data_IF_330509534698
#
_entry.id   IF_330509534698
#
_cell.length_a   1.000
_cell.length_b   1.000
_cell.length_c   1.000
_cell.angle_alpha   90.00
_cell.angle_beta   90.00
_cell.angle_gamma   90.00
#
_symmetry.space_group_name_H-M   'P 1'
#
loop_
_entity.id
_entity.type
_entity.pdbx_description
1 polymer ?
#
# COMPACT_ATOMS: atom_id res chain seq x y z
N UNK A 1 0.00 -24.32 -54.85
CA UNK A 1 -1.68 -24.18 -54.12
C UNK A 1 -1.17 -25.03 -52.68
N UNK A 2 -0.33 -26.03 -52.22
CA UNK A 2 -0.24 -26.55 -50.83
C UNK A 2 0.62 -25.40 -50.02
N UNK A 3 1.83 -24.86 -50.81
CA UNK A 3 2.81 -23.85 -50.07
C UNK A 3 2.09 -22.23 -49.91
N UNK A 4 1.58 -21.89 -50.83
CA UNK A 4 0.15 -20.84 -50.56
C UNK A 4 -0.41 -21.13 -49.40
N UNK A 5 -1.00 -22.17 -49.19
CA UNK A 5 -2.07 -22.29 -47.92
C UNK A 5 -0.92 -22.32 -46.68
N UNK A 6 0.23 -22.65 -46.77
CA UNK A 6 1.07 -22.60 -45.51
C UNK A 6 1.74 -21.19 -45.03
N UNK A 7 1.77 -20.75 -46.18
CA UNK A 7 2.41 -19.19 -46.09
C UNK A 7 0.75 -18.61 -45.37
N UNK A 8 -0.16 -18.45 -45.25
CA UNK A 8 -1.67 -18.20 -44.86
C UNK A 8 -2.20 -18.75 -43.55
N UNK A 9 -1.28 -19.83 -43.08
CA UNK A 9 -1.61 -20.39 -42.14
C UNK A 9 -0.87 -19.62 -40.93
N UNK A 10 0.58 -19.37 -41.56
CA UNK A 10 1.89 -18.84 -40.89
C UNK A 10 1.60 -17.53 -40.24
N UNK A 11 0.78 -16.51 -41.33
CA UNK A 11 0.63 -15.24 -40.86
C UNK A 11 -0.59 -15.16 -40.23
N UNK A 12 -1.62 -16.20 -40.33
CA UNK A 12 -2.84 -15.76 -39.30
C UNK A 12 -2.16 -16.19 -37.69
N UNK A 13 -1.34 -16.68 -37.50
CA UNK A 13 -0.46 -17.34 -36.33
C UNK A 13 0.31 -16.47 -35.64
N UNK A 14 0.80 -15.21 -36.75
CA UNK A 14 1.36 -14.18 -36.34
C UNK A 14 0.66 -13.11 -35.89
N UNK A 15 -0.63 -12.78 -36.36
CA UNK A 15 -1.21 -11.57 -36.00
C UNK A 15 -1.79 -11.85 -35.22
N UNK A 16 -2.71 -13.74 -34.66
CA UNK A 16 -3.05 -14.47 -33.26
C UNK A 16 -2.60 -14.03 -32.10
N UNK A 17 -1.00 -14.26 -32.31
CA UNK A 17 -0.34 -14.38 -31.07
C UNK A 17 0.10 -13.50 -30.89
N UNK A 18 0.47 -11.96 -31.76
CA UNK A 18 0.73 -10.55 -31.66
C UNK A 18 -0.58 -10.50 -30.70
N UNK A 19 -1.69 -10.38 -30.86
CA UNK A 19 -2.96 -9.56 -29.69
C UNK A 19 -2.84 -10.29 -28.72
N UNK A 20 -2.35 -11.72 -28.40
CA UNK A 20 -2.75 -12.42 -27.19
C UNK A 20 -1.26 -11.72 -26.43
N UNK A 21 -0.26 -11.59 -26.65
CA UNK A 21 0.38 -11.14 -25.86
C UNK A 21 0.47 -9.59 -25.65
N UNK A 22 -0.59 -8.95 -26.49
CA UNK A 22 -0.62 -7.78 -25.64
C UNK A 22 -1.84 -7.45 -24.49
N UNK A 23 -2.95 -8.16 -24.85
CA UNK A 23 -3.54 -8.31 -23.45
C UNK A 23 -3.13 -8.59 -22.61
N UNK A 24 -2.48 -9.47 -22.28
CA UNK A 24 -1.62 -10.32 -21.08
C UNK A 24 -0.28 -9.17 -20.50
N UNK A 25 0.14 -8.20 -21.40
CA UNK A 25 1.03 -7.39 -20.96
C UNK A 25 0.04 -6.37 -20.54
N UNK A 26 -1.15 -5.93 -20.80
CA UNK A 26 -1.99 -5.02 -20.18
C UNK A 26 -2.96 -5.61 -19.23
N UNK A 27 -2.62 -6.74 -18.84
CA UNK A 27 -3.71 -7.76 -17.76
C UNK A 27 -2.69 -7.49 -16.76
N UNK A 28 -1.39 -7.40 -16.59
CA UNK A 28 -0.68 -7.32 -15.88
C UNK A 28 -0.48 -5.94 -15.28
N UNK A 29 -0.96 -4.66 -16.01
CA UNK A 29 -0.72 -3.31 -15.78
C UNK A 29 -2.01 -2.63 -14.79
N UNK A 30 -2.98 -3.17 -14.42
CA UNK A 30 -4.02 -3.39 -13.63
C UNK A 30 -4.57 -3.67 -12.52
N UNK A 31 -3.52 -4.32 -12.07
CA UNK A 31 -3.17 -4.72 -10.77
C UNK A 31 -2.53 -4.34 -10.09
N UNK A 32 -2.48 -3.12 -9.92
CA UNK A 32 -2.02 -2.25 -8.75
C UNK A 32 -2.51 -0.59 -8.56
N UNK A 33 -3.12 -0.91 -7.40
CA UNK A 33 -3.73 0.24 -6.61
C UNK A 33 -2.42 1.45 -6.46
N UNK A 34 -2.54 2.46 -7.22
CA UNK A 34 -1.97 3.27 -7.18
C UNK A 34 -2.37 4.41 -5.71
N UNK A 35 -2.02 3.99 -4.66
CA UNK A 35 -1.80 5.02 -3.42
C UNK A 35 -0.76 5.48 -3.91
N UNK A 36 -0.88 6.12 -4.51
CA UNK A 36 0.09 7.55 -4.97
C UNK A 36 -0.32 8.59 -3.89
N UNK A 37 0.48 8.19 -2.62
CA UNK A 37 1.15 9.30 -1.68
C UNK A 37 2.44 9.58 -2.06
N UNK A 38 2.06 11.02 -3.15
CA UNK A 38 3.42 11.53 -3.09
C UNK A 38 3.19 12.55 -1.91
N UNK A 39 4.90 11.72 -1.53
CA UNK A 39 5.69 12.80 -0.39
C UNK A 39 5.75 13.97 -0.98
N UNK A 40 4.66 14.63 -0.71
CA UNK A 40 4.86 16.21 0.04
C UNK A 40 5.85 16.84 1.17
N UNK A 41 7.28 17.09 0.61
CA UNK A 41 7.78 17.86 1.87
C UNK A 41 6.78 19.41 1.47
N UNK A 42 5.71 19.16 2.12
CA UNK A 42 5.35 20.59 2.62
C UNK A 42 5.14 20.53 4.51
N UNK A 43 5.41 21.43 5.03
CA UNK A 43 5.37 21.63 6.61
C UNK A 43 3.50 21.72 6.98
N UNK A 44 3.27 20.39 7.10
CA UNK A 44 1.99 19.85 7.24
C UNK A 44 2.19 19.94 8.73
N UNK A 45 1.39 21.06 9.35
CA UNK A 45 0.97 20.67 10.72
C UNK A 45 0.24 19.58 11.57
N UNK A 46 1.36 19.11 11.76
CA UNK A 46 1.24 17.41 12.56
C UNK A 46 -0.60 17.72 13.21
N UNK A 47 -1.27 16.84 12.06
CA UNK A 47 -3.16 17.02 12.86
C UNK A 47 -3.09 15.98 13.93
N UNK A 48 -3.24 16.34 15.67
CA UNK A 48 -3.14 15.40 16.44
C UNK A 48 -4.97 14.70 16.64
N UNK A 49 -4.93 13.51 16.22
CA UNK A 49 -5.83 12.53 16.56
C UNK A 49 -5.84 11.20 16.39
N UNK A 50 -7.11 10.67 16.20
CA UNK A 50 -7.18 9.37 15.76
C UNK A 50 -7.18 8.55 15.07
N UNK A 51 -7.35 9.03 13.58
CA UNK A 51 -7.35 8.71 11.77
C UNK A 51 -6.18 8.68 11.82
N UNK A 52 -5.93 7.85 10.82
CA UNK A 52 -4.66 7.25 10.39
C UNK A 52 -3.99 8.43 9.79
N UNK A 53 -2.37 8.43 10.42
CA UNK A 53 -1.40 9.38 9.78
C UNK A 53 -1.62 10.80 11.02
N UNK A 54 -2.33 10.75 11.51
CA UNK A 54 -2.34 11.75 12.65
C UNK A 54 -1.30 11.72 13.39
N UNK A 55 -0.82 12.50 14.10
CA UNK A 55 -0.28 12.17 15.31
C UNK A 55 -1.03 12.05 16.69
N UNK A 56 -0.62 10.85 17.08
CA UNK A 56 -1.43 10.43 18.26
C UNK A 56 -1.22 11.24 19.60
N UNK A 57 -2.42 11.77 20.12
CA UNK A 57 -2.98 12.44 21.33
C UNK A 57 -1.27 12.55 22.36
N UNK A 58 -0.57 12.97 23.41
CA UNK A 58 -0.11 13.07 24.17
C UNK A 58 -0.87 13.09 25.80
N UNK A 59 -0.28 12.06 26.58
CA UNK A 59 -1.15 11.17 27.59
C UNK A 59 0.33 10.72 28.46
N UNK A 60 -0.25 10.95 29.86
CA UNK A 60 0.68 10.36 30.72
C UNK A 60 -0.15 9.55 31.89
N UNK A 61 0.10 8.33 32.25
CA UNK A 61 -0.91 7.36 33.22
C UNK A 61 0.48 7.09 34.04
N UNK A 62 -0.41 6.10 35.15
CA UNK A 62 0.70 5.80 36.22
C UNK A 62 1.31 4.04 35.88
N UNK A 63 1.92 3.69 35.66
CA UNK A 63 2.35 2.30 35.40
C UNK A 63 1.98 0.98 36.89
N UNK A 64 2.24 0.12 37.01
CA UNK A 64 2.09 -1.16 37.61
C UNK A 64 2.86 -0.95 39.13
N UNK A 65 4.43 0.24 38.24
CA UNK A 65 4.69 0.45 39.40
C UNK A 65 4.48 1.48 40.29
N UNK A 66 3.83 2.00 39.88
CA UNK A 66 2.93 3.60 40.21
C UNK A 66 4.00 4.60 40.27
N UNK A 67 4.97 4.46 38.33
CA UNK A 67 5.82 5.54 38.00
C UNK A 67 5.07 6.05 37.03
N UNK A 68 5.06 7.42 36.91
CA UNK A 68 4.64 8.80 35.70
C UNK A 68 4.94 8.13 34.40
N UNK A 69 4.47 7.74 33.31
CA UNK A 69 4.55 6.66 32.06
C UNK A 69 4.15 7.66 31.34
N UNK A 70 4.85 8.41 30.07
CA UNK A 70 4.54 9.29 29.30
C UNK A 70 4.47 8.46 27.83
N UNK A 71 3.52 8.69 26.53
CA UNK A 71 3.38 8.16 25.62
C UNK A 71 5.01 8.76 24.68
N UNK A 72 5.39 9.65 25.18
CA UNK A 72 6.39 10.26 24.80
C UNK A 72 7.91 9.83 25.07
N UNK A 73 7.98 8.71 25.86
CA UNK A 73 8.95 7.86 26.34
C UNK A 73 9.20 7.12 25.37
N UNK A 74 8.35 7.11 24.54
CA UNK A 74 8.22 5.60 23.65
C UNK A 74 8.75 5.98 22.11
N UNK A 75 9.05 7.70 21.66
CA UNK A 75 9.98 7.69 20.67
C UNK A 75 10.72 7.26 20.10
N UNK A 76 10.77 6.96 18.67
CA UNK A 76 11.85 5.58 17.89
C UNK A 76 11.21 4.30 18.18
N UNK A 77 10.32 3.90 18.84
CA UNK A 77 9.80 2.81 18.63
C UNK A 77 7.90 2.32 18.20
N UNK A 78 7.83 1.25 17.29
CA UNK A 78 7.04 0.86 17.09
C UNK A 78 5.84 0.23 18.76
N UNK A 79 4.77 1.05 18.65
CA UNK A 79 3.94 0.74 20.30
C UNK A 79 2.35 0.68 19.34
N UNK A 80 1.91 -0.22 20.34
CA UNK A 80 0.44 -0.49 20.20
C UNK A 80 -0.42 -0.18 21.69
N UNK A 81 -1.44 0.78 21.23
CA UNK A 81 -2.07 0.96 22.38
C UNK A 81 -3.07 0.39 22.56
N UNK A 82 -3.73 -0.34 23.53
CA UNK A 82 -4.60 -2.12 23.66
C UNK A 82 -5.35 -1.21 25.19
N UNK A 83 -6.86 -1.09 24.99
CA UNK A 83 -7.65 -0.41 26.16
C UNK A 83 -8.61 -1.40 26.64
N UNK A 84 -8.26 -2.09 27.66
CA UNK A 84 -9.31 -2.48 28.77
C UNK A 84 -9.88 -1.96 29.64
N UNK A 85 -11.09 -2.33 30.22
CA UNK A 85 -11.45 -2.80 31.33
C UNK A 85 -11.38 -2.88 32.29
N UNK A 86 -11.25 -2.92 33.33
CA UNK A 86 -11.07 -3.22 34.70
C UNK A 86 -12.14 -2.99 35.70
N UNK A 87 -12.50 -4.67 36.32
CA UNK A 87 -13.78 -4.27 37.17
C UNK A 87 -13.06 -3.74 38.96
#
# INVERSE_FOLDING_TARGET
>A
MKKTLIIFCILILLIGGGYSISTFIRSGENSVEEEKELGMVGNKEETIGLDMGNTAPKFTLINTNNEKESLENYRGKNVILNFFATT
#
